data_IF_431899597981
#
_entry.id   IF_431899597981
#
_cell.length_a   1.000
_cell.length_b   1.000
_cell.length_c   1.000
_cell.angle_alpha   90.00
_cell.angle_beta   90.00
_cell.angle_gamma   90.00
#
_symmetry.space_group_name_H-M   'P 1'
#
loop_
_entity.id
_entity.type
_entity.pdbx_description
1 polymer ?
#
# COMPACT_ATOMS: atom_id res chain seq x y z
N UNK A 1 -37.49 14.39 51.88
CA UNK A 1 -37.06 13.55 51.92
C UNK A 1 -36.44 13.24 50.56
N UNK A 2 -35.66 13.45 49.83
CA UNK A 2 -35.15 13.76 48.36
C UNK A 2 -34.76 11.85 47.68
N UNK A 3 -35.41 11.90 47.05
CA UNK A 3 -35.10 10.87 46.15
C UNK A 3 -34.43 11.40 44.91
N UNK A 4 -33.44 11.51 44.00
CA UNK A 4 -33.13 11.52 42.99
C UNK A 4 -31.89 10.78 42.31
N UNK A 5 -32.22 9.24 42.38
CA UNK A 5 -30.99 8.47 42.11
C UNK A 5 -31.04 7.79 41.07
N UNK A 6 -31.88 7.35 40.71
CA UNK A 6 -32.28 6.32 39.75
C UNK A 6 -32.45 6.53 38.01
N UNK A 7 -32.33 7.71 37.86
CA UNK A 7 -32.26 8.17 36.61
C UNK A 7 -30.66 8.26 36.12
N UNK A 8 -30.10 8.78 37.10
CA UNK A 8 -28.43 8.90 36.29
C UNK A 8 -27.98 7.76 36.54
N UNK A 9 -28.12 6.29 36.91
CA UNK A 9 -27.58 4.59 36.30
C UNK A 9 -28.08 4.48 35.54
N UNK A 10 -29.29 4.65 35.06
CA UNK A 10 -30.00 4.48 33.62
C UNK A 10 -29.13 5.25 32.63
N UNK A 11 -29.10 6.14 32.61
CA UNK A 11 -28.53 6.99 31.53
C UNK A 11 -27.24 6.36 31.27
N UNK A 12 -26.39 6.61 32.76
CA UNK A 12 -25.03 5.69 32.68
C UNK A 12 -24.79 4.60 31.47
N UNK A 13 -25.90 3.44 32.28
CA UNK A 13 -25.84 2.14 31.66
C UNK A 13 -26.09 2.58 30.35
N UNK A 14 -27.35 3.11 29.87
CA UNK A 14 -27.31 3.29 28.55
C UNK A 14 -25.75 4.02 27.59
N UNK A 15 -25.40 5.01 27.65
CA UNK A 15 -24.07 5.15 27.89
C UNK A 15 -23.38 4.12 27.47
N UNK A 16 -22.74 3.76 28.28
CA UNK A 16 -22.23 2.25 28.54
C UNK A 16 -22.41 1.26 27.40
N UNK A 17 -23.95 1.11 26.98
CA UNK A 17 -24.34 0.09 26.22
C UNK A 17 -24.14 0.56 24.40
N UNK A 18 -24.00 1.93 24.57
CA UNK A 18 -23.90 2.40 23.37
C UNK A 18 -22.47 2.22 22.90
N UNK A 19 -21.17 2.86 23.74
CA UNK A 19 -19.88 2.80 23.91
C UNK A 19 -19.79 1.09 23.44
N UNK A 20 -20.05 0.24 24.33
CA UNK A 20 -20.63 -0.81 23.30
C UNK A 20 -20.59 -1.11 22.34
N UNK A 21 -21.47 -0.94 22.00
CA UNK A 21 -22.21 -1.08 20.06
C UNK A 21 -21.45 -0.52 19.64
N UNK A 22 -20.74 0.90 19.56
CA UNK A 22 -19.95 1.68 18.84
C UNK A 22 -18.44 0.98 18.30
N UNK A 23 -18.15 0.09 19.25
CA UNK A 23 -16.88 -1.19 19.33
C UNK A 23 -16.87 -2.36 18.97
N UNK A 24 -17.93 -2.76 17.74
CA UNK A 24 -17.88 -3.82 16.63
C UNK A 24 -17.38 -3.05 15.60
N UNK A 25 -15.99 -2.89 15.47
CA UNK A 25 -15.82 -2.42 14.25
C UNK A 25 -15.37 -3.95 13.50
N UNK A 26 -16.38 -3.70 12.08
CA UNK A 26 -16.20 -5.28 11.21
C UNK A 26 -14.75 -5.04 11.23
N UNK A 27 -13.95 -6.21 11.30
CA UNK A 27 -12.59 -6.56 10.91
C UNK A 27 -12.49 -6.01 9.52
N UNK A 28 -11.40 -5.36 10.08
CA UNK A 28 -10.78 -4.69 8.43
C UNK A 28 -10.40 -5.80 7.69
N UNK A 29 -10.84 -5.39 6.26
CA UNK A 29 -10.35 -6.72 4.49
C UNK A 29 -9.60 -6.99 4.98
N UNK A 30 -8.78 -7.80 4.96
CA UNK A 30 -7.35 -8.44 4.79
C UNK A 30 -6.57 -7.61 3.62
N UNK A 31 -5.82 -6.64 3.83
CA UNK A 31 -5.31 -5.96 2.28
C UNK A 31 -4.13 -6.63 2.02
N UNK A 32 -3.41 -6.74 1.03
CA UNK A 32 -2.28 -7.37 0.16
C UNK A 32 -1.23 -5.50 -0.39
N UNK A 33 -0.14 -6.15 -0.29
CA UNK A 33 1.00 -5.39 -0.75
C UNK A 33 1.62 -5.68 -1.89
N UNK A 34 1.62 -5.48 -2.95
CA UNK A 34 2.47 -6.36 -4.08
C UNK A 34 3.34 -4.98 -4.89
N UNK A 35 4.14 -5.42 -5.26
CA UNK A 35 5.07 -4.52 -6.41
C UNK A 35 5.31 -5.62 -7.45
N UNK A 36 5.11 -4.87 -8.97
CA UNK A 36 5.35 -5.65 -10.14
C UNK A 36 6.17 -4.64 -10.81
N UNK A 37 7.74 -5.53 -11.56
CA UNK A 37 8.72 -4.55 -11.54
C UNK A 37 8.89 -4.99 -13.16
N UNK A 38 9.12 -4.28 -14.19
CA UNK A 38 9.20 -4.24 -16.04
C UNK A 38 10.58 -5.54 -15.64
N UNK A 39 10.09 -7.03 -16.16
CA UNK A 39 10.83 -8.15 -16.51
C UNK A 39 12.22 -7.78 -17.30
N UNK A 40 12.42 -6.53 -18.08
CA UNK A 40 13.98 -6.51 -18.89
C UNK A 40 14.45 -5.37 -17.85
N UNK A 41 14.38 -5.04 -16.61
CA UNK A 41 15.16 -4.18 -15.84
C UNK A 41 16.52 -5.12 -15.24
N UNK A 42 17.71 -4.87 -15.72
CA UNK A 42 18.96 -4.76 -14.80
C UNK A 42 19.09 -5.27 -13.14
N UNK A 43 19.31 -5.88 -12.30
CA UNK A 43 18.90 -6.38 -10.85
C UNK A 43 18.82 -4.48 -10.36
N UNK A 44 19.64 -4.19 -10.70
CA UNK A 44 20.24 -2.96 -10.10
C UNK A 44 19.00 -1.90 -10.40
N UNK A 45 18.52 -1.52 -11.55
CA UNK A 45 17.51 -1.15 -11.73
C UNK A 45 16.14 -1.22 -11.73
N UNK A 46 16.01 -2.87 -11.08
CA UNK A 46 14.75 -3.11 -11.25
C UNK A 46 14.73 -3.03 -9.13
N UNK A 47 15.47 -3.12 -8.57
CA UNK A 47 15.48 -2.82 -6.96
C UNK A 47 15.60 -1.34 -6.74
N UNK A 48 15.77 -0.87 -7.59
CA UNK A 48 15.66 0.87 -7.15
C UNK A 48 14.18 0.79 -7.97
N UNK A 49 13.59 0.49 -8.98
CA UNK A 49 12.19 0.90 -8.73
C UNK A 49 11.35 0.35 -7.83
N UNK A 50 11.78 -1.12 -7.16
CA UNK A 50 10.81 -1.38 -6.16
C UNK A 50 10.69 -0.94 -5.19
N UNK A 51 12.43 -0.07 -4.97
CA UNK A 51 12.53 0.66 -3.82
C UNK A 51 11.76 1.93 -3.35
N UNK A 52 11.66 2.34 -5.06
CA UNK A 52 11.14 3.92 -5.02
C UNK A 52 9.66 3.74 -4.52
N UNK A 53 9.05 2.60 -5.20
CA UNK A 53 7.30 2.33 -5.24
C UNK A 53 7.11 2.04 -4.13
N UNK A 54 7.64 0.86 -3.17
CA UNK A 54 7.50 0.92 -1.70
C UNK A 54 7.71 1.88 -0.77
N UNK A 55 8.48 2.75 -0.98
CA UNK A 55 8.90 4.61 -0.48
C UNK A 55 7.66 4.88 -0.44
N UNK A 56 6.86 5.03 -1.40
CA UNK A 56 5.77 5.63 -1.54
C UNK A 56 4.49 4.95 -0.76
N UNK A 57 3.90 3.75 -1.27
CA UNK A 57 3.71 3.00 -0.63
C UNK A 57 3.54 2.78 0.96
N UNK A 58 4.50 2.68 1.16
CA UNK A 58 4.41 3.00 3.08
C UNK A 58 4.42 4.42 3.31
N UNK A 59 4.70 5.65 2.67
CA UNK A 59 4.05 6.89 3.33
C UNK A 59 2.74 6.87 3.51
N UNK A 60 2.34 6.73 2.12
CA UNK A 60 0.50 6.45 2.01
C UNK A 60 -0.10 5.47 2.75
N UNK A 61 0.81 4.14 3.13
CA UNK A 61 -0.33 3.30 4.19
C UNK A 61 0.52 2.42 5.54
N UNK A 62 0.94 3.74 6.18
CA UNK A 62 1.67 3.81 7.39
C UNK A 62 1.20 2.33 8.52
N UNK A 63 -0.46 2.83 8.33
CA UNK A 63 -1.14 1.32 9.04
C UNK A 63 -0.44 -0.10 8.71
N UNK A 64 -0.16 -0.22 7.76
CA UNK A 64 0.33 -1.81 7.31
C UNK A 64 1.61 -1.93 7.84
N UNK A 65 2.72 -1.00 8.85
CA UNK A 65 3.99 -1.29 9.46
C UNK A 65 3.20 -1.62 10.58
N UNK A 66 3.73 -2.71 11.39
CA UNK A 66 3.65 -3.51 12.66
C UNK A 66 4.53 -2.76 13.75
N UNK A 67 4.41 -3.02 14.82
CA UNK A 67 5.14 -3.12 16.20
C UNK A 67 6.61 -2.69 16.05
N UNK A 68 6.59 -2.09 17.17
CA UNK A 68 8.54 -2.05 16.95
C UNK A 68 9.11 -3.50 17.67
N UNK A 69 10.18 -3.69 17.10
CA UNK A 69 11.07 -5.33 17.22
C UNK A 69 11.68 -4.96 18.65
N UNK A 70 12.02 -5.72 19.51
CA UNK A 70 12.43 -5.82 20.69
C UNK A 70 13.60 -7.03 21.08
N UNK A 71 14.70 -6.35 20.71
CA UNK A 71 15.73 -7.52 21.68
C UNK A 71 15.73 -7.89 22.99
N UNK A 72 16.36 -9.02 23.14
CA UNK A 72 16.05 -9.06 24.91
C UNK A 72 16.27 -8.51 25.98
N UNK A 73 17.59 -7.81 25.38
CA UNK A 73 17.86 -6.37 26.52
C UNK A 73 16.73 -5.47 26.42
N UNK A 74 15.82 -4.70 25.98
CA UNK A 74 15.56 -4.21 25.56
C UNK A 74 15.45 -3.73 24.56
N UNK A 75 16.01 -3.19 23.84
CA UNK A 75 17.00 -2.35 22.56
C UNK A 75 15.70 -2.14 21.48
N UNK A 76 15.02 -1.22 21.14
CA UNK A 76 13.88 -1.36 20.38
C UNK A 76 14.61 -1.11 18.47
N UNK A 77 13.99 -1.79 17.54
CA UNK A 77 13.86 -1.56 16.36
C UNK A 77 12.83 -1.47 15.39
N UNK A 78 13.01 -0.46 14.60
CA UNK A 78 11.49 -0.09 13.61
C UNK A 78 10.68 -1.01 13.58
N UNK A 79 9.13 -1.37 13.86
CA UNK A 79 8.28 -2.06 12.67
C UNK A 79 8.37 -2.02 11.75
N UNK A 80 8.14 -3.46 10.90
CA UNK A 80 8.24 -3.87 9.32
C UNK A 80 6.80 -4.44 9.07
N UNK A 81 6.82 -4.46 7.63
CA UNK A 81 5.05 -4.49 7.18
C UNK A 81 4.94 -5.84 7.47
N UNK A 82 3.86 -6.68 8.16
CA UNK A 82 3.98 -7.63 8.51
C UNK A 82 3.36 -9.10 7.61
N UNK A 83 2.93 -8.31 6.27
CA UNK A 83 2.39 -9.18 5.39
C UNK A 83 2.67 -9.42 3.81
N UNK A 84 4.51 -9.07 4.08
CA UNK A 84 5.06 -8.99 2.88
C UNK A 84 4.81 -8.60 2.01
N UNK A 85 5.78 -7.98 0.85
CA UNK A 85 5.74 -7.15 -0.35
C UNK A 85 6.46 -8.23 -1.12
N UNK A 86 5.55 -9.10 -1.72
CA UNK A 86 5.89 -9.79 -3.35
C UNK A 86 6.45 -9.19 -4.27
N UNK A 87 7.89 -9.14 -4.75
CA UNK A 87 8.43 -8.55 -6.18
C UNK A 87 8.25 -9.13 -7.17
N UNK A 88 7.20 -9.08 -8.31
CA UNK A 88 6.66 -10.00 -9.20
C UNK A 88 7.04 -9.04 -10.68
N UNK A 89 7.47 -10.00 -11.48
CA UNK A 89 7.90 -9.22 -12.64
C UNK A 89 6.51 -9.38 -14.06
N UNK A 90 6.45 -8.32 -14.98
CA UNK A 90 6.04 -8.37 -15.99
C UNK A 90 6.51 -7.45 -17.12
N UNK A 91 5.52 -8.15 -18.52
CA UNK A 91 6.35 -7.18 -19.66
C UNK A 91 5.73 -5.87 -19.79
N UNK A 92 6.39 -4.38 -20.18
CA UNK A 92 5.87 -3.20 -20.34
C UNK A 92 4.43 -3.31 -20.75
N UNK A 93 3.86 -3.93 -21.77
CA UNK A 93 2.45 -3.98 -21.86
C UNK A 93 1.75 -4.15 -20.44
N UNK A 94 2.29 -5.51 -19.43
CA UNK A 94 1.72 -6.27 -18.88
C UNK A 94 1.69 -4.82 -17.62
N UNK A 95 2.40 -4.32 -17.26
CA UNK A 95 2.24 -3.34 -16.61
C UNK A 95 1.36 -2.04 -16.50
N UNK A 96 0.98 -1.63 -18.23
CA UNK A 96 0.70 -0.60 -18.42
C UNK A 96 -0.80 -1.33 -18.06
N UNK A 97 -1.09 -2.66 -18.72
CA UNK A 97 -2.50 -2.92 -18.76
C UNK A 97 -2.44 -3.36 -16.60
N UNK A 98 -2.41 -3.65 -16.54
CA UNK A 98 -2.52 -3.77 -14.90
C UNK A 98 -2.20 -2.36 -14.10
N UNK A 99 -2.00 -1.45 -14.12
CA UNK A 99 -2.16 -0.28 -13.63
C UNK A 99 -3.63 0.63 -13.82
N UNK A 100 -3.67 0.26 -15.59
CA UNK A 100 -5.22 1.05 -15.84
C UNK A 100 -6.09 -0.39 -14.84
N UNK A 101 -6.01 -1.56 -14.70
CA UNK A 101 -7.21 -2.26 -13.79
C UNK A 101 -7.40 -2.12 -12.64
N UNK A 102 -6.20 -1.85 -11.66
CA UNK A 102 -6.18 -1.86 -10.78
C UNK A 102 -6.32 -0.58 -10.27
N UNK A 103 -6.66 0.54 -10.71
CA UNK A 103 -7.33 1.86 -10.45
C UNK A 103 -8.56 2.10 -9.42
N UNK A 104 -9.71 1.04 -10.34
CA UNK A 104 -10.72 0.68 -9.52
C UNK A 104 -11.07 0.15 -8.09
N UNK A 105 -9.53 -0.59 -7.65
CA UNK A 105 -10.01 -1.22 -6.54
C UNK A 105 -8.89 -1.39 -5.50
N UNK A 106 -7.57 -0.50 -6.30
CA UNK A 106 -6.68 -0.62 -5.10
C UNK A 106 -6.06 0.64 -5.13
N UNK A 107 -5.48 1.35 -4.13
CA UNK A 107 -4.29 2.36 -4.40
C UNK A 107 -3.14 2.03 -5.51
N UNK A 108 -2.45 2.80 -5.90
CA UNK A 108 -1.92 2.36 -7.11
C UNK A 108 -0.69 3.46 -7.09
N UNK A 109 0.62 2.93 -6.87
CA UNK A 109 1.85 3.99 -7.24
C UNK A 109 2.56 3.42 -8.47
N UNK A 110 2.69 4.09 -9.22
CA UNK A 110 3.43 3.57 -11.11
C UNK A 110 5.12 4.38 -10.74
N UNK A 111 6.21 4.13 -11.46
CA UNK A 111 7.12 4.50 -11.82
C UNK A 111 7.42 4.68 -13.08
N UNK A 112 7.18 5.82 -13.95
CA UNK A 112 7.18 6.03 -15.01
C UNK A 112 8.67 6.11 -15.50
N UNK A 113 8.89 5.23 -16.83
CA UNK A 113 10.45 5.35 -16.93
C UNK A 113 11.45 6.32 -17.28
N UNK A 114 10.89 7.71 -17.32
CA UNK A 114 11.59 9.18 -17.24
C UNK A 114 12.09 8.93 -16.17
N UNK A 115 11.76 8.48 -14.20
CA UNK A 115 12.36 8.90 -13.49
C UNK A 115 13.26 8.09 -13.76
N UNK A 116 13.74 6.86 -14.30
CA UNK A 116 15.65 6.67 -14.51
C UNK A 116 16.47 7.21 -15.09
N UNK A 117 15.74 8.29 -16.18
CA UNK A 117 16.52 8.60 -17.58
C UNK A 117 16.61 10.27 -16.78
N UNK A 118 16.29 10.93 -15.67
CA UNK A 118 16.07 12.45 -15.42
C UNK A 118 17.08 12.31 -13.97
N UNK A 119 17.95 13.30 -13.63
CA UNK A 119 18.84 13.55 -13.12
C UNK A 119 18.08 14.51 -11.79
N UNK A 120 16.68 15.28 -11.74
CA UNK A 120 16.47 16.13 -10.85
C UNK A 120 14.70 15.70 -10.97
N UNK A 121 14.33 16.07 -9.64
CA UNK A 121 12.66 15.95 -9.88
C UNK A 121 11.82 16.74 -10.64
N UNK A 122 12.14 17.84 -11.04
CA UNK A 122 11.63 19.15 -12.44
C UNK A 122 11.95 18.21 -13.37
N UNK A 123 13.11 18.02 -13.94
CA UNK A 123 12.99 17.55 -14.89
C UNK A 123 12.35 16.08 -15.12
N UNK A 124 12.13 15.62 -13.97
CA UNK A 124 11.55 14.02 -14.28
C UNK A 124 9.63 14.88 -14.47
N UNK A 125 9.35 15.63 -13.44
CA UNK A 125 7.79 15.98 -13.89
C UNK A 125 7.71 16.68 -15.42
N UNK A 126 8.75 17.46 -15.67
CA UNK A 126 8.91 17.80 -17.23
C UNK A 126 8.59 17.20 -17.84
N UNK A 127 9.48 15.80 -18.01
CA UNK A 127 9.57 14.74 -18.46
C UNK A 127 8.13 14.06 -19.15
N UNK A 128 7.48 13.87 -18.19
CA UNK A 128 6.00 12.96 -17.91
C UNK A 128 4.63 14.26 -18.24
N UNK A 129 4.51 15.31 -17.87
CA UNK A 129 4.12 16.36 -18.46
C UNK A 129 4.28 16.29 -19.79
N UNK A 130 4.89 16.69 -20.43
CA UNK A 130 5.29 16.27 -22.28
C UNK A 130 4.58 15.09 -22.70
N UNK A 131 4.36 14.30 -22.11
CA UNK A 131 3.80 12.72 -22.61
C UNK A 131 1.88 12.56 -22.13
N UNK A 132 0.81 12.39 -23.22
CA UNK A 132 -0.33 11.37 -22.91
C UNK A 132 -0.43 10.03 -22.18
N UNK A 133 -1.11 10.58 -20.78
CA UNK A 133 -0.96 9.04 -20.37
C UNK A 133 -1.36 7.90 -20.95
N UNK A 134 -1.65 7.52 -22.42
CA UNK A 134 -1.43 6.27 -22.68
C UNK A 134 0.36 6.03 -23.57
N UNK A 135 0.77 7.02 -23.73
CA UNK A 135 2.32 6.90 -24.22
C UNK A 135 3.19 6.63 -23.06
N UNK A 136 2.30 6.53 -21.77
CA UNK A 136 3.36 6.82 -20.48
C UNK A 136 3.80 4.75 -20.23
N UNK A 137 5.07 4.55 -20.11
CA UNK A 137 5.43 3.74 -19.64
C UNK A 137 5.88 3.35 -18.19
N UNK A 138 6.04 2.34 -17.84
CA UNK A 138 6.08 2.39 -16.37
C UNK A 138 7.52 1.09 -15.86
N UNK A 139 8.36 1.21 -15.13
CA UNK A 139 9.44 0.53 -14.55
C UNK A 139 9.12 -0.85 -13.79
N UNK A 140 7.89 0.18 -12.79
CA UNK A 140 7.13 -0.75 -12.04
C UNK A 140 5.71 -0.28 -11.40
N UNK A 141 5.00 -0.91 -10.90
CA UNK A 141 3.51 -0.62 -10.56
C UNK A 141 3.29 -1.15 -8.77
N UNK A 142 3.72 -0.36 -8.04
CA UNK A 142 2.94 -1.07 -6.60
C UNK A 142 1.26 -0.43 -6.71
N UNK A 143 0.95 -1.72 -5.57
CA UNK A 143 -0.73 -1.92 -5.54
C UNK A 143 -0.76 -1.98 -3.71
N UNK A 144 -1.76 -1.63 -2.84
CA UNK A 144 -2.39 -1.90 -1.76
C UNK A 144 -3.87 -1.97 -1.96
N UNK A 145 -4.45 -2.61 -1.71
CA UNK A 145 -5.74 -2.63 -1.80
C UNK A 145 -6.40 -4.41 -1.02
N UNK A 146 -7.91 -4.71 -1.07
CA UNK A 146 -8.45 -6.26 -0.63
C UNK A 146 -7.91 -7.21 -1.33
N UNK A 147 -6.86 -8.20 -0.68
CA UNK A 147 -6.49 -9.14 -0.71
C UNK A 147 -6.66 -10.30 -2.05
N UNK A 148 -8.32 -10.17 -2.15
CA UNK A 148 -9.08 -11.27 -3.11
C UNK A 148 -8.83 -10.44 -4.49
N UNK A 149 -8.97 -9.09 -4.35
CA UNK A 149 -9.15 -8.18 -5.50
C UNK A 149 -7.16 -7.69 -6.06
N UNK A 150 -6.53 -7.46 -5.26
CA UNK A 150 -5.09 -7.87 -5.35
C UNK A 150 -4.38 -9.35 -6.38
N UNK A 151 -4.80 -10.12 -5.54
CA UNK A 151 -5.11 -11.69 -6.04
C UNK A 151 -4.59 -12.30 -6.95
N UNK A 152 -6.36 -11.34 -7.69
CA UNK A 152 -7.26 -11.57 -8.95
C UNK A 152 -6.10 -10.57 -10.23
N UNK A 153 -6.12 -9.64 -9.40
CA UNK A 153 -4.67 -8.88 -10.81
C UNK A 153 -3.26 -9.20 -11.10
N UNK A 154 -3.01 -10.08 -10.03
CA UNK A 154 -1.41 -10.49 -10.21
C UNK A 154 -1.12 -11.92 -10.46
N UNK A 155 -2.06 -12.20 -10.14
CA UNK A 155 -2.30 -14.40 -10.48
C UNK A 155 -1.77 -14.54 -11.06
N UNK A 156 -1.42 -14.20 -12.23
CA UNK A 156 -0.57 -14.75 -13.63
C UNK A 156 0.98 -14.51 -13.26
N UNK A 157 1.08 -13.69 -12.37
CA UNK A 157 2.49 -13.42 -12.68
C UNK A 157 3.58 -14.22 -11.77
N UNK A 158 4.55 -13.94 -12.44
CA UNK A 158 5.81 -14.65 -11.36
C UNK A 158 6.54 -13.73 -10.69
N UNK A 159 7.37 -14.58 -9.76
CA UNK A 159 8.10 -13.67 -8.72
C UNK A 159 9.68 -13.16 -9.78
N UNK A 160 9.90 -11.95 -9.41
CA UNK A 160 10.88 -11.31 -9.88
C UNK A 160 12.21 -12.12 -9.72
N UNK A 161 13.00 -12.85 -10.57
CA UNK A 161 14.02 -13.84 -10.05
C UNK A 161 14.81 -13.44 -10.91
#
# INVERSE_FOLDING_TARGET
LSFPCLSQEKALLVQNEAIAAAGAETPAEPERCVIVVDEALPPGKASNAAAVVAFTLGQRHQHLVGEPLRELDGTAHPGLIPIGIPVLKATAEQLSALRRKSLANCDVVDFPVQGQTTTDYAAFLGAVNALPGEALQYLAVGLVGPKKKVGKLVGGLSLFA
#
